data_IF_161617272982
#
_entry.id   IF_161617272982
#
_cell.length_a   1.000
_cell.length_b   1.000
_cell.length_c   1.000
_cell.angle_alpha   90.00
_cell.angle_beta   90.00
_cell.angle_gamma   90.00
#
_symmetry.space_group_name_H-M   'P 1'
#
loop_
_entity.id
_entity.type
_entity.pdbx_description
1 polymer ?
#
# COMPACT_ATOMS: atom_id res chain seq x y z
N UNK A 1 -39.41 -17.67 -47.97
CA UNK A 1 -39.70 -17.99 -46.73
C UNK A 1 -38.73 -19.39 -46.10
N UNK A 2 -37.72 -19.49 -45.26
CA UNK A 2 -37.36 -19.80 -44.46
C UNK A 2 -35.59 -19.43 -43.74
N UNK A 3 -35.59 -18.92 -42.79
CA UNK A 3 -34.56 -18.49 -41.75
C UNK A 3 -33.69 -19.61 -41.58
N UNK A 4 -32.50 -19.31 -41.44
CA UNK A 4 -31.12 -20.53 -41.45
C UNK A 4 -30.66 -20.20 -40.51
N UNK A 5 -31.49 -20.47 -39.06
CA UNK A 5 -31.08 -21.06 -37.76
C UNK A 5 -29.37 -20.24 -37.54
N UNK A 6 -29.29 -19.35 -37.00
CA UNK A 6 -28.56 -18.83 -36.10
C UNK A 6 -28.06 -19.96 -34.83
N UNK A 7 -27.31 -20.77 -35.61
CA UNK A 7 -26.71 -21.69 -34.20
C UNK A 7 -26.57 -20.65 -32.84
N UNK A 8 -26.88 -20.41 -31.94
CA UNK A 8 -26.26 -19.76 -31.18
C UNK A 8 -24.96 -20.75 -29.76
N UNK A 9 -24.10 -20.29 -30.68
CA UNK A 9 -22.26 -21.42 -29.90
C UNK A 9 -22.44 -20.89 -28.50
N UNK A 10 -23.57 -21.84 -27.48
CA UNK A 10 -23.21 -21.79 -25.67
C UNK A 10 -21.70 -21.55 -25.53
N UNK A 11 -20.88 -20.70 -25.17
CA UNK A 11 -19.58 -20.86 -24.33
C UNK A 11 -19.95 -21.39 -23.33
N UNK A 12 -20.08 -22.57 -23.16
CA UNK A 12 -19.94 -23.11 -21.91
C UNK A 12 -18.39 -22.35 -21.28
N UNK A 13 -18.47 -21.64 -20.47
CA UNK A 13 -18.14 -21.17 -19.66
C UNK A 13 -17.53 -21.52 -18.29
N UNK A 14 -17.50 -23.17 -18.63
CA UNK A 14 -16.51 -24.33 -17.76
C UNK A 14 -15.83 -23.27 -16.23
N UNK A 15 -16.61 -22.74 -15.24
CA UNK A 15 -15.66 -22.20 -14.25
C UNK A 15 -14.80 -24.05 -14.21
N UNK A 16 -13.89 -24.16 -14.27
CA UNK A 16 -12.82 -25.41 -14.27
C UNK A 16 -13.46 -25.33 -11.67
N UNK A 17 -14.08 -26.20 -11.69
CA UNK A 17 -14.11 -26.21 -10.00
C UNK A 17 -12.34 -26.62 -9.74
N UNK A 18 -11.83 -25.51 -9.55
CA UNK A 18 -10.31 -25.68 -9.20
C UNK A 18 -10.46 -26.12 -7.61
N UNK A 19 -10.48 -27.24 -7.67
CA UNK A 19 -10.41 -28.38 -6.18
C UNK A 19 -8.99 -27.99 -5.48
N UNK A 20 -8.93 -26.73 -5.42
CA UNK A 20 -7.65 -26.43 -4.80
C UNK A 20 -7.75 -26.85 -3.08
N UNK A 21 -6.85 -27.81 -2.71
CA UNK A 21 -6.82 -28.33 -1.58
C UNK A 21 -6.31 -27.41 -0.21
N UNK A 22 -6.78 -27.66 1.23
CA UNK A 22 -6.56 -26.92 1.96
C UNK A 22 -5.40 -26.77 2.67
N UNK A 23 -4.09 -27.67 2.19
CA UNK A 23 -3.03 -27.44 2.07
C UNK A 23 -2.04 -26.03 1.24
N UNK A 24 -2.88 -26.56 -0.33
CA UNK A 24 -2.53 -25.07 -1.12
C UNK A 24 -3.30 -23.92 -0.97
N UNK A 25 -4.26 -23.89 -0.16
CA UNK A 25 -5.31 -22.62 0.25
C UNK A 25 -3.97 -21.87 1.15
N UNK A 26 -3.82 -22.51 2.36
CA UNK A 26 -2.75 -21.78 3.40
C UNK A 26 -1.48 -21.63 2.63
N UNK A 27 -0.54 -21.97 1.65
CA UNK A 27 0.25 -21.81 1.30
C UNK A 27 0.12 -20.34 0.27
N UNK A 28 -1.01 -20.43 -0.41
CA UNK A 28 -1.41 -18.90 -1.35
C UNK A 28 -1.60 -18.00 -0.14
N UNK A 29 -2.36 -18.44 0.83
CA UNK A 29 -2.42 -17.08 1.72
C UNK A 29 -1.14 -17.02 2.57
N UNK A 30 -0.09 -17.85 2.86
CA UNK A 30 1.80 -17.33 3.54
C UNK A 30 1.71 -16.44 2.10
N UNK A 31 2.02 -16.77 0.74
CA UNK A 31 2.75 -16.58 -0.45
C UNK A 31 2.11 -15.09 -0.04
N UNK A 32 1.19 -14.49 -0.11
CA UNK A 32 0.22 -13.29 -0.26
C UNK A 32 0.56 -12.82 0.81
N UNK A 33 0.78 -12.95 2.03
CA UNK A 33 1.16 -12.11 3.75
C UNK A 33 2.73 -11.32 2.76
N UNK A 34 3.73 -12.89 2.33
CA UNK A 34 5.29 -12.51 2.32
C UNK A 34 5.29 -11.38 1.33
N UNK A 35 4.64 -11.48 0.30
CA UNK A 35 4.61 -10.14 -1.09
C UNK A 35 3.84 -8.79 -0.75
N UNK A 36 2.44 -8.91 0.41
CA UNK A 36 2.00 -7.67 1.14
C UNK A 36 3.12 -7.04 1.80
N UNK A 37 3.93 -8.01 2.63
CA UNK A 37 5.27 -7.53 3.91
C UNK A 37 6.00 -7.37 3.12
N UNK A 38 6.59 -7.71 2.02
CA UNK A 38 7.24 -6.85 1.15
C UNK A 38 7.63 -5.29 0.94
N UNK A 39 6.08 -4.41 1.14
CA UNK A 39 5.58 -3.32 0.89
C UNK A 39 6.34 -2.38 2.01
N UNK A 40 6.37 -3.32 3.53
CA UNK A 40 6.35 -2.99 4.67
C UNK A 40 7.61 -2.51 4.96
N UNK A 41 9.06 -3.99 4.32
CA UNK A 41 10.13 -3.64 4.28
C UNK A 41 10.77 -2.92 3.28
N UNK A 42 10.42 -2.92 2.30
CA UNK A 42 10.89 -2.22 1.12
C UNK A 42 11.36 -0.41 1.31
N UNK A 43 9.63 -0.32 1.29
CA UNK A 43 9.84 1.45 1.55
C UNK A 43 10.68 1.81 2.91
N UNK A 44 10.55 0.94 3.66
CA UNK A 44 11.24 1.70 4.77
C UNK A 44 12.74 1.70 4.50
N UNK A 45 13.09 0.73 3.81
CA UNK A 45 14.83 0.21 3.32
C UNK A 45 14.89 1.12 2.25
N UNK A 46 14.67 1.66 1.49
CA UNK A 46 14.32 2.65 0.29
C UNK A 46 14.62 3.90 0.84
N UNK A 47 13.60 4.37 1.52
CA UNK A 47 13.49 5.46 2.39
C UNK A 47 15.32 5.94 3.42
N UNK A 48 15.79 4.66 4.09
CA UNK A 48 16.93 4.62 4.87
C UNK A 48 17.70 4.85 3.81
N UNK A 49 17.92 4.38 3.08
CA UNK A 49 18.76 4.33 2.05
C UNK A 49 19.28 6.05 1.78
N UNK A 50 18.22 6.09 0.96
CA UNK A 50 18.36 7.61 0.56
C UNK A 50 19.08 8.98 1.72
N UNK A 51 18.20 8.66 3.15
CA UNK A 51 18.70 9.14 4.11
C UNK A 51 20.22 9.00 4.44
N UNK A 52 20.18 8.29 4.86
CA UNK A 52 22.17 7.44 5.02
C UNK A 52 23.11 7.66 3.92
N UNK A 53 22.68 7.52 2.75
CA UNK A 53 23.55 8.03 1.58
C UNK A 53 23.62 8.71 0.34
N UNK A 54 22.31 9.11 0.45
CA UNK A 54 22.23 10.31 -0.51
C UNK A 54 21.91 11.61 0.00
N UNK A 55 22.28 11.95 1.70
CA UNK A 55 22.04 13.56 2.04
C UNK A 55 20.42 13.44 1.92
N UNK A 56 19.87 12.61 1.80
CA UNK A 56 17.91 12.69 2.00
C UNK A 56 17.05 13.47 3.09
N UNK A 57 16.71 14.57 2.92
CA UNK A 57 16.00 14.68 4.03
C UNK A 57 14.90 14.35 4.40
N UNK A 58 14.17 14.40 5.52
CA UNK A 58 13.23 13.58 6.11
C UNK A 58 12.14 14.55 5.48
N UNK A 59 10.68 14.28 5.25
CA UNK A 59 9.82 14.57 4.55
C UNK A 59 9.14 15.39 6.02
N UNK A 60 8.55 16.27 5.71
CA UNK A 60 7.83 17.41 6.87
C UNK A 60 6.51 17.06 7.00
N UNK A 61 5.67 16.66 7.71
CA UNK A 61 4.14 16.22 7.37
C UNK A 61 3.28 18.06 7.44
N UNK A 62 2.74 18.03 6.40
CA UNK A 62 2.34 19.43 6.30
C UNK A 62 0.80 20.00 6.66
N UNK A 63 0.24 18.83 7.60
CA UNK A 63 -1.22 19.08 7.95
C UNK A 63 -1.50 17.94 8.40
N UNK A 64 -2.81 18.12 9.21
CA UNK A 64 -3.23 16.97 10.01
C UNK A 64 -4.85 17.21 9.58
N UNK A 65 -4.84 15.49 9.28
CA UNK A 65 -6.13 14.81 8.62
C UNK A 65 -7.25 15.16 9.94
N UNK A 66 -8.35 16.13 9.59
CA UNK A 66 -9.70 15.71 10.33
C UNK A 66 -10.58 14.64 9.92
N UNK A 67 -10.56 13.67 10.92
CA UNK A 67 -11.64 12.50 10.46
C UNK A 67 -13.13 12.55 10.17
N UNK A 68 -12.90 13.72 11.43
CA UNK A 68 -14.77 13.83 11.79
C UNK A 68 -15.40 14.89 10.31
N UNK A 69 -14.84 15.54 9.51
CA UNK A 69 -15.41 16.52 8.55
C UNK A 69 -14.46 16.41 7.33
N UNK A 70 -13.56 15.31 7.24
CA UNK A 70 -12.86 15.33 6.20
C UNK A 70 -11.52 16.20 5.62
N UNK A 71 -11.81 17.36 6.52
CA UNK A 71 -10.74 18.03 6.21
C UNK A 71 -9.70 18.39 6.35
N UNK A 72 -8.36 18.76 5.82
CA UNK A 72 -7.16 18.88 6.22
C UNK A 72 -6.73 20.24 6.59
N UNK A 73 -5.86 19.89 7.90
CA UNK A 73 -6.00 21.44 8.47
C UNK A 73 -4.14 21.98 7.90
N UNK A 74 -3.83 22.72 7.53
CA UNK A 74 -2.88 22.63 7.04
C UNK A 74 -1.69 23.92 8.37
N UNK A 75 -0.67 22.97 8.53
CA UNK A 75 0.24 23.22 9.69
C UNK A 75 1.08 25.05 9.31
N UNK A 76 0.36 25.79 10.18
CA UNK A 76 1.84 27.00 9.95
C UNK A 76 3.93 26.35 9.99
N UNK A 77 4.50 27.24 9.73
CA UNK A 77 5.66 26.89 9.43
C UNK A 77 6.12 26.19 10.75
N UNK A 78 5.88 27.01 11.72
CA UNK A 78 6.46 26.54 13.15
C UNK A 78 5.43 25.29 13.58
N UNK A 79 4.30 25.33 13.21
CA UNK A 79 3.74 23.94 13.95
C UNK A 79 4.24 22.68 12.88
N UNK A 80 4.83 22.95 11.75
CA UNK A 80 5.85 21.91 11.01
C UNK A 80 6.97 21.43 11.28
N UNK A 81 7.49 22.26 12.43
CA UNK A 81 8.93 21.86 12.75
C UNK A 81 8.85 21.75 14.15
N UNK A 82 7.87 22.18 14.86
CA UNK A 82 7.44 21.85 16.17
C UNK A 82 7.19 20.43 16.32
N UNK A 83 6.27 19.84 15.28
CA UNK A 83 5.87 18.74 14.86
C UNK A 83 6.52 17.78 14.32
N UNK A 84 7.98 18.01 13.72
CA UNK A 84 8.82 17.32 13.63
C UNK A 84 9.85 17.06 14.24
N UNK A 85 10.31 17.89 14.93
CA UNK A 85 11.45 17.91 16.22
C UNK A 85 10.73 17.22 17.07
N UNK A 86 9.51 17.07 17.51
CA UNK A 86 8.59 16.26 18.65
C UNK A 86 8.52 14.99 18.63
N UNK A 87 8.59 14.45 16.61
CA UNK A 87 8.01 12.87 16.58
C UNK A 87 9.25 12.39 17.07
N UNK A 88 8.33 10.56 16.97
CA UNK A 88 9.37 9.52 18.01
C UNK A 88 10.56 9.22 16.32
N UNK A 89 9.95 9.48 15.34
CA UNK A 89 10.99 9.55 14.22
C UNK A 89 12.33 10.56 14.54
N UNK A 90 11.85 11.56 14.96
CA UNK A 90 13.52 12.64 14.97
C UNK A 90 13.95 12.56 16.09
N UNK A 91 13.15 11.71 17.09
CA UNK A 91 14.09 11.24 18.22
C UNK A 91 15.19 9.64 18.23
N UNK A 92 14.42 9.14 17.05
CA UNK A 92 15.38 7.79 16.95
C UNK A 92 16.49 7.92 15.86
N UNK A 93 16.46 8.98 14.53
CA UNK A 93 17.16 8.82 13.81
C UNK A 93 18.29 10.68 13.60
N UNK A 94 17.67 11.37 14.52
CA UNK A 94 17.89 12.80 14.53
C UNK A 94 17.20 14.14 13.90
N UNK A 95 17.56 15.00 13.64
CA UNK A 95 16.88 16.24 12.84
C UNK A 95 17.21 15.63 11.65
N UNK A 96 17.74 15.35 10.36
CA UNK A 96 17.91 14.97 9.14
C UNK A 96 17.15 13.79 8.46
#
# INVERSE_FOLDING_TARGET
KRPSNQGSEKRNTGKKDINITSLQLKRIKGYQRIVAGLIFIGLPCIELYRRFYMNGERKMQQGEFNPRDGTIRKYTEEEKIKNFNNSWLTKIFGEK
#
